data_IF_969055037404
#
_entry.id   IF_969055037404
#
_cell.length_a   1.000
_cell.length_b   1.000
_cell.length_c   1.000
_cell.angle_alpha   90.00
_cell.angle_beta   90.00
_cell.angle_gamma   90.00
#
_symmetry.space_group_name_H-M   'P 1'
#
loop_
_entity.id
_entity.type
_entity.pdbx_description
1 polymer ?
#
# COMPACT_ATOMS: atom_id res chain seq x y z
N UNK A 1 2.91 16.33 2.97
CA UNK A 1 3.01 16.94 1.32
C UNK A 1 3.21 18.10 0.99
N UNK A 2 2.07 19.58 1.85
CA UNK A 2 2.22 20.82 1.02
C UNK A 2 3.70 21.20 1.42
N UNK A 3 4.38 21.04 2.72
CA UNK A 3 5.81 21.32 3.09
C UNK A 3 6.80 20.80 2.25
N UNK A 4 6.52 19.90 1.69
CA UNK A 4 7.28 19.19 0.50
C UNK A 4 7.60 20.01 -0.74
N UNK A 5 6.33 20.34 -1.37
CA UNK A 5 5.79 20.99 -2.12
C UNK A 5 6.24 22.66 -2.25
N UNK A 6 6.00 22.70 -1.38
CA UNK A 6 7.22 24.28 -0.72
C UNK A 6 8.16 24.54 -1.00
N UNK A 7 9.02 23.39 -0.41
CA UNK A 7 10.64 23.39 -0.25
C UNK A 7 11.49 22.82 -1.76
N UNK A 8 10.55 21.78 -2.48
CA UNK A 8 10.90 21.02 -3.36
C UNK A 8 9.87 20.90 -4.59
N UNK A 9 9.82 22.27 -5.21
CA UNK A 9 8.40 21.57 -6.17
C UNK A 9 8.91 21.23 -7.15
N UNK A 10 9.71 20.79 -7.92
CA UNK A 10 10.16 20.15 -8.91
C UNK A 10 9.80 18.74 -9.02
N UNK A 11 10.52 18.24 -7.60
CA UNK A 11 10.82 17.22 -7.13
C UNK A 11 9.60 16.36 -6.79
N UNK A 12 8.63 17.35 -5.90
CA UNK A 12 7.25 16.78 -5.32
C UNK A 12 6.29 16.88 -7.41
N UNK A 13 6.67 17.75 -8.17
CA UNK A 13 5.83 17.63 -9.35
C UNK A 13 6.09 16.58 -9.93
N UNK A 14 7.32 16.02 -10.22
CA UNK A 14 8.25 14.92 -10.86
C UNK A 14 7.40 13.11 -10.57
N UNK A 15 7.36 13.72 -8.73
CA UNK A 15 7.11 12.07 -8.28
C UNK A 15 5.94 12.13 -8.29
N UNK A 16 4.60 13.14 -8.35
CA UNK A 16 3.30 13.36 -8.38
C UNK A 16 2.87 12.44 -10.02
N UNK A 17 3.56 12.87 -10.78
CA UNK A 17 3.77 13.00 -12.23
C UNK A 17 3.93 11.33 -12.28
N UNK A 18 4.55 10.86 -11.95
CA UNK A 18 5.06 9.26 -12.09
C UNK A 18 4.50 8.64 -10.89
N UNK A 19 3.33 9.00 -9.89
CA UNK A 19 2.52 8.37 -9.32
C UNK A 19 1.41 8.29 -10.15
N UNK A 20 0.94 9.31 -10.72
CA UNK A 20 -0.56 9.42 -11.11
C UNK A 20 -0.38 8.38 -12.61
N UNK A 21 0.56 8.32 -13.33
CA UNK A 21 0.99 7.39 -14.02
C UNK A 21 0.98 5.75 -13.78
N UNK A 22 1.52 5.81 -12.96
CA UNK A 22 1.47 4.06 -12.00
C UNK A 22 -0.03 3.95 -11.62
N UNK A 23 -0.82 4.65 -11.21
CA UNK A 23 -2.41 4.98 -11.02
C UNK A 23 -2.92 4.33 -11.98
N UNK A 24 -2.78 4.72 -13.14
CA UNK A 24 -3.67 4.35 -14.24
C UNK A 24 -3.63 2.82 -14.58
N UNK A 25 -2.27 2.77 -14.80
CA UNK A 25 -2.13 1.19 -15.21
C UNK A 25 -2.46 -0.14 -13.50
N UNK A 26 -2.42 0.48 -12.86
CA UNK A 26 -2.48 -0.41 -11.60
C UNK A 26 -3.36 -0.24 -10.76
N UNK A 27 -4.84 0.02 -11.14
CA UNK A 27 -5.99 0.17 -10.23
C UNK A 27 -7.00 -0.79 -10.32
N UNK A 28 -7.22 -1.19 -11.67
CA UNK A 28 -7.87 -2.76 -11.32
C UNK A 28 -7.36 -3.64 -10.42
N UNK A 29 -5.60 -3.95 -10.76
CA UNK A 29 -5.07 -4.67 -9.39
C UNK A 29 -5.30 -4.37 -8.05
N UNK A 30 -5.11 -3.37 -8.26
CA UNK A 30 -5.44 -2.69 -6.36
C UNK A 30 -6.81 -3.17 -5.99
N UNK A 31 -7.96 -3.16 -6.63
CA UNK A 31 -9.16 -3.00 -6.43
C UNK A 31 -9.71 -4.69 -6.35
N UNK A 32 -9.11 -5.53 -7.60
CA UNK A 32 -8.67 -6.91 -7.06
C UNK A 32 -8.43 -7.39 -6.12
N UNK A 33 -6.80 -7.05 -6.02
CA UNK A 33 -6.56 -7.30 -4.23
C UNK A 33 -7.31 -6.80 -3.38
N UNK A 34 -7.86 -5.70 -2.97
CA UNK A 34 -9.39 -4.79 -1.81
C UNK A 34 -10.44 -6.22 -1.98
N UNK A 35 -10.84 -6.71 -3.08
CA UNK A 35 -11.84 -8.10 -2.92
C UNK A 35 -11.42 -9.14 -3.14
N UNK A 36 -10.28 -9.26 -3.09
CA UNK A 36 -9.82 -10.84 -2.78
C UNK A 36 -9.78 -11.07 -1.51
N UNK A 37 -8.79 -9.61 -0.77
CA UNK A 37 -8.58 -9.67 0.88
C UNK A 37 -10.01 -9.91 1.83
N UNK A 38 -10.85 -8.72 0.83
CA UNK A 38 -12.31 -8.70 1.78
C UNK A 38 -13.00 -10.47 1.85
N UNK A 39 -12.81 -10.75 0.92
CA UNK A 39 -13.47 -12.38 0.87
C UNK A 39 -12.58 -13.22 1.27
N UNK A 40 -11.59 -13.33 1.52
CA UNK A 40 -10.76 -13.77 2.62
C UNK A 40 -11.25 -13.89 3.91
N UNK A 41 -11.36 -12.69 4.30
CA UNK A 41 -11.94 -12.63 5.36
C UNK A 41 -13.19 -13.03 5.80
N UNK A 42 -14.16 -12.70 4.53
CA UNK A 42 -15.78 -13.55 4.91
C UNK A 42 -15.54 -14.90 4.91
N UNK A 43 -14.51 -15.58 4.18
CA UNK A 43 -14.67 -16.84 3.94
C UNK A 43 -13.86 -17.50 5.85
N UNK A 44 -13.18 -16.71 5.74
CA UNK A 44 -12.66 -17.29 7.78
C UNK A 44 -13.51 -17.10 9.05
N UNK A 45 -15.00 -16.30 8.64
CA UNK A 45 -15.80 -15.55 9.46
C UNK A 45 -15.52 -14.22 10.05
N UNK A 46 -14.41 -13.63 9.77
CA UNK A 46 -13.47 -12.90 10.45
C UNK A 46 -13.97 -11.24 9.85
N UNK A 47 -14.86 -10.63 10.80
CA UNK A 47 -15.56 -8.97 10.45
C UNK A 47 -14.14 -8.02 10.53
N UNK A 48 -14.26 -7.50 9.34
CA UNK A 48 -12.88 -6.49 9.35
C UNK A 48 -13.31 -5.82 8.29
N UNK A 49 -12.59 -4.64 8.22
CA UNK A 49 -12.91 -3.41 7.24
C UNK A 49 -11.57 -3.47 6.63
N UNK A 50 -11.55 -4.06 5.09
CA UNK A 50 -10.24 -3.67 4.76
C UNK A 50 -10.88 -2.38 3.45
N UNK A 51 -9.20 -1.21 3.92
CA UNK A 51 -9.38 -0.44 2.75
C UNK A 51 -7.43 0.00 2.24
N UNK A 52 -8.02 -0.27 0.66
CA UNK A 52 -6.79 0.49 -0.04
C UNK A 52 -6.15 1.68 0.74
N UNK A 53 -4.78 1.97 0.97
CA UNK A 53 -4.16 3.30 1.14
C UNK A 53 -3.26 4.09 0.05
N UNK A 54 -2.90 5.19 -0.25
CA UNK A 54 -1.86 5.14 -0.95
C UNK A 54 -1.11 6.01 0.04
N UNK A 55 0.25 6.10 -0.68
CA UNK A 55 1.57 6.54 0.28
C UNK A 55 1.42 8.21 -0.17
N UNK A 56 1.55 8.88 1.12
CA UNK A 56 2.20 10.15 0.46
C UNK A 56 3.42 10.57 -0.06
N UNK A 57 3.63 11.32 -1.27
CA UNK A 57 4.21 11.67 -2.34
C UNK A 57 5.65 12.23 -1.52
N UNK A 58 5.58 12.95 -0.13
CA UNK A 58 6.80 13.07 0.73
C UNK A 58 7.53 11.60 0.84
N UNK A 59 6.39 10.69 1.64
CA UNK A 59 6.92 9.59 2.33
C UNK A 59 7.23 8.73 1.14
N UNK A 60 7.02 8.58 -0.09
CA UNK A 60 7.38 8.08 -0.95
C UNK A 60 9.14 8.58 -1.58
N UNK A 61 9.03 9.77 -1.43
CA UNK A 61 10.46 10.57 -1.43
C UNK A 61 11.64 9.98 -0.58
N UNK A 62 11.55 10.29 0.62
CA UNK A 62 11.68 10.01 1.90
C UNK A 62 12.26 8.35 1.23
N UNK A 63 11.90 7.30 1.14
CA UNK A 63 11.95 5.70 0.80
C UNK A 63 12.94 6.27 -0.48
N UNK A 64 12.80 6.72 -1.56
CA UNK A 64 13.87 6.69 -2.40
C UNK A 64 15.27 7.71 -2.12
N UNK A 65 14.98 8.07 -1.25
CA UNK A 65 16.36 8.94 -1.09
C UNK A 65 16.79 7.88 -0.13
N UNK A 66 16.37 7.19 1.15
CA UNK A 66 17.16 6.37 1.94
C UNK A 66 17.55 5.32 1.78
N UNK A 67 16.62 4.89 0.54
CA UNK A 67 16.63 3.21 -0.35
C UNK A 67 18.03 3.33 -1.32
N UNK A 68 18.01 4.83 -1.62
CA UNK A 68 18.93 4.97 -3.11
C UNK A 68 18.08 4.39 -4.49
N UNK A 69 16.74 3.95 -4.41
CA UNK A 69 16.28 3.34 -5.31
C UNK A 69 15.73 4.48 -6.25
N UNK A 70 15.32 3.70 -7.81
CA UNK A 70 14.71 4.47 -8.85
C UNK A 70 12.66 4.43 -7.92
N UNK A 71 12.06 5.24 -8.52
CA UNK A 71 10.81 5.08 -8.44
C UNK A 71 10.19 3.83 -8.80
N UNK A 72 10.70 3.59 -9.86
CA UNK A 72 9.93 1.95 -10.43
C UNK A 72 10.21 0.74 -9.61
N UNK A 73 11.36 0.69 -8.30
CA UNK A 73 11.82 -0.45 -7.68
C UNK A 73 10.75 0.00 -6.45
N UNK A 74 10.25 0.83 -6.44
CA UNK A 74 9.32 1.23 -5.01
C UNK A 74 7.87 0.74 -5.51
N UNK A 75 7.79 -0.34 -4.87
CA UNK A 75 6.80 -1.19 -5.09
C UNK A 75 5.68 -1.28 -3.76
N UNK A 76 6.01 -0.15 -3.01
CA UNK A 76 5.12 0.28 -1.94
C UNK A 76 4.63 1.54 -1.72
N UNK A 77 3.89 1.99 -3.09
CA UNK A 77 3.32 3.05 -3.25
C UNK A 77 1.72 2.63 -2.66
N UNK A 78 1.04 1.58 -3.01
CA UNK A 78 -0.40 1.32 -2.19
C UNK A 78 -0.21 0.57 -1.48
N UNK A 79 -0.82 0.14 0.05
CA UNK A 79 -0.88 -0.39 0.88
C UNK A 79 -2.37 -0.69 1.29
N UNK A 80 -2.73 -2.03 1.92
CA UNK A 80 -3.69 -2.21 2.28
C UNK A 80 -3.49 -2.09 3.99
N UNK A 81 -4.65 -1.52 4.36
CA UNK A 81 -5.42 -1.53 5.67
C UNK A 81 -6.51 -2.21 5.92
N UNK A 82 -6.23 -3.18 7.02
CA UNK A 82 -7.35 -4.02 7.57
C UNK A 82 -7.43 -3.70 8.72
N UNK A 83 -8.83 -3.37 9.10
CA UNK A 83 -9.02 -2.90 10.49
C UNK A 83 -10.28 -3.97 11.22
N UNK A 84 -9.82 -4.15 13.05
CA UNK A 84 -10.67 -5.18 13.40
C UNK A 84 -10.96 -4.82 14.61
N UNK A 85 -11.50 -5.95 15.51
CA UNK A 85 -11.87 -5.92 16.72
C UNK A 85 -10.91 -5.78 17.64
N UNK A 86 -10.04 -7.17 17.34
CA UNK A 86 -9.42 -7.25 18.85
C UNK A 86 -7.87 -7.65 18.11
N UNK A 87 -7.14 -7.54 19.26
CA UNK A 87 -5.76 -8.37 18.74
C UNK A 87 -5.28 -9.69 18.30
N UNK A 88 -6.55 -10.53 18.91
CA UNK A 88 -6.54 -12.00 18.13
C UNK A 88 -7.02 -12.09 17.38
N UNK A 89 -7.72 -11.47 16.23
CA UNK A 89 -8.20 -11.28 15.27
C UNK A 89 -7.11 -10.82 14.24
N UNK A 90 -6.48 -9.68 14.71
CA UNK A 90 -5.22 -9.28 13.67
C UNK A 90 -4.30 -10.13 13.50
N UNK A 91 -3.86 -11.63 14.50
CA UNK A 91 -3.12 -12.32 13.92
C UNK A 91 -4.08 -13.33 13.20
N UNK A 92 -4.65 -13.78 13.28
CA UNK A 92 -5.76 -14.29 12.75
C UNK A 92 -5.69 -13.71 11.22
N UNK A 93 -6.00 -12.84 10.82
CA UNK A 93 -5.77 -11.77 9.50
C UNK A 93 -4.62 -11.97 9.05
N UNK A 94 -3.41 -12.16 10.06
CA UNK A 94 -2.35 -12.21 9.42
C UNK A 94 -2.24 -13.68 8.38
N UNK A 95 -2.56 -15.02 9.16
CA UNK A 95 -2.48 -15.52 8.72
C UNK A 95 -3.17 -15.83 7.46
N UNK A 96 -4.55 -15.31 7.38
CA UNK A 96 -5.28 -15.94 6.50
C UNK A 96 -4.81 -14.97 4.83
N UNK A 97 -4.11 -14.20 5.04
CA UNK A 97 -2.91 -12.66 4.09
C UNK A 97 -1.96 -14.25 3.66
N UNK A 98 -1.45 -14.09 4.57
CA UNK A 98 -0.22 -15.58 4.41
C UNK A 98 -0.74 -16.54 3.72
N UNK A 99 -1.29 -17.23 3.84
CA UNK A 99 -1.97 -18.04 3.03
C UNK A 99 -2.62 -18.09 1.54
N UNK A 100 -3.26 -16.52 1.18
CA UNK A 100 -3.48 -16.16 0.07
C UNK A 100 -2.40 -15.66 -1.09
N UNK A 101 -1.21 -14.61 -0.22
CA UNK A 101 -0.13 -14.43 -0.63
C UNK A 101 1.29 -14.64 -0.06
N UNK A 102 2.20 -14.96 -0.81
CA UNK A 102 3.30 -15.63 -0.63
C UNK A 102 3.84 -14.27 0.35
N UNK A 103 4.77 -14.49 1.28
CA UNK A 103 4.95 -13.35 2.17
C UNK A 103 6.28 -12.89 1.59
N UNK A 104 7.14 -11.98 1.93
CA UNK A 104 8.45 -11.81 0.84
C UNK A 104 9.29 -11.91 2.37
N UNK A 105 10.58 -12.59 1.95
CA UNK A 105 11.38 -12.94 3.56
C UNK A 105 11.96 -11.53 4.09
N UNK A 106 12.12 -11.75 5.38
CA UNK A 106 12.62 -10.39 5.89
C UNK A 106 12.07 -9.02 5.75
N UNK A 107 10.69 -8.78 5.22
CA UNK A 107 9.63 -7.79 5.52
C UNK A 107 8.17 -8.00 6.13
#
# INVERSE_FOLDING_TARGET
>A
DLGFKAIYPMRSARIYQAVKRARGNRKEIVNKIEESLSHCLAVDGIQGEVSGRQKHIYGIYKKMRGKRRAFNEIMDVYAFRIIVDKVDTCYRVLGAVHNLYKPLPGR
#
